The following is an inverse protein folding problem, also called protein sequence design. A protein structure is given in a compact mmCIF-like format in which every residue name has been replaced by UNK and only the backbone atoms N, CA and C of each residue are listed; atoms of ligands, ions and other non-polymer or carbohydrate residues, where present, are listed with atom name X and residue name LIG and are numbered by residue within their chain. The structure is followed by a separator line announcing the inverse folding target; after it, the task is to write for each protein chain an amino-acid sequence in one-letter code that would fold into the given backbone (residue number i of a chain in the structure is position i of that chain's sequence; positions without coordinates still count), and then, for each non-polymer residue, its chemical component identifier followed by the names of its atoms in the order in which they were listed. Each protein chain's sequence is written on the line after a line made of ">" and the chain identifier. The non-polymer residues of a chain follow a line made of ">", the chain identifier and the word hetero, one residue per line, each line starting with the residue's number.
data_IF_257457315893
#
_entry.id   IF_257457315893
#
_cell.length_a   1.000
_cell.length_b   1.000
_cell.length_c   1.000
_cell.angle_alpha   90.00
_cell.angle_beta   90.00
_cell.angle_gamma   90.00
#
_symmetry.space_group_name_H-M   'P 1'
#
loop_
_entity.id
_entity.type
_entity.pdbx_description
1 polymer ?
#
# COMPACT_ATOMS: atom_id res chain seq x y z
N UNK A 1 20.70 -27.63 -13.85
CA UNK A 1 19.85 -26.92 -13.57
C UNK A 1 20.12 -25.78 -12.77
N UNK A 2 19.87 -24.47 -13.79
CA UNK A 2 20.16 -23.44 -13.21
C UNK A 2 18.66 -22.62 -12.69
N UNK A 3 18.61 -22.87 -11.12
CA UNK A 3 16.70 -22.43 -10.37
C UNK A 3 17.25 -20.72 -10.92
N UNK A 4 16.49 -20.52 -12.04
CA UNK A 4 15.84 -19.28 -11.94
C UNK A 4 15.19 -18.83 -11.22
N UNK A 5 15.75 -17.43 -10.35
CA UNK A 5 14.84 -17.44 -9.53
C UNK A 5 13.42 -16.45 -9.85
N UNK A 6 12.84 -16.74 -9.23
CA UNK A 6 11.43 -16.42 -10.00
C UNK A 6 11.22 -14.57 -9.63
N UNK A 7 10.94 -13.92 -11.15
CA UNK A 7 11.05 -12.26 -10.96
C UNK A 7 10.54 -11.63 -9.79
N UNK A 8 10.58 -10.60 -8.96
CA UNK A 8 9.85 -9.90 -7.87
C UNK A 8 8.48 -9.98 -7.94
N UNK A 9 7.57 -10.03 -7.38
CA UNK A 9 6.31 -10.20 -7.61
C UNK A 9 5.60 -8.11 -8.26
N UNK A 10 4.44 -8.28 -9.36
CA UNK A 10 4.47 -6.64 -9.40
C UNK A 10 3.73 -6.68 -8.39
N UNK A 11 3.49 -5.01 -8.43
CA UNK A 11 2.51 -4.07 -7.59
C UNK A 11 1.08 -4.67 -7.24
N UNK A 12 0.09 -4.81 -8.72
CA UNK A 12 -0.62 -5.36 -8.24
C UNK A 12 -0.69 -6.65 -7.74
N UNK A 13 -0.19 -7.82 -7.73
CA UNK A 13 0.42 -9.40 -7.20
C UNK A 13 0.81 -8.97 -5.88
N UNK A 14 1.18 -8.10 -5.52
CA UNK A 14 1.35 -7.77 -3.89
C UNK A 14 0.30 -7.16 -3.22
N UNK A 15 -0.41 -6.01 -3.97
CA UNK A 15 -2.10 -5.77 -3.12
C UNK A 15 -2.59 -6.98 -3.46
N UNK A 16 -2.82 -7.69 -4.37
CA UNK A 16 -3.71 -8.93 -4.38
C UNK A 16 -3.34 -10.09 -3.19
N UNK A 17 -1.96 -10.04 -2.95
CA UNK A 17 -1.80 -11.25 -2.03
C UNK A 17 -1.88 -10.70 -0.78
N UNK A 18 -1.50 -8.86 -0.57
CA UNK A 18 -2.17 -8.37 0.87
C UNK A 18 -3.59 -8.44 1.29
N UNK A 19 -4.43 -8.80 0.13
CA UNK A 19 -5.63 -8.67 0.52
C UNK A 19 -6.33 -9.76 0.92
N UNK A 20 -5.87 -11.05 -0.34
CA UNK A 20 -6.14 -12.53 -0.20
C UNK A 20 -5.64 -13.53 1.07
N UNK A 21 -4.57 -13.26 1.07
CA UNK A 21 -3.76 -13.95 1.79
C UNK A 21 -3.40 -13.52 2.93
N UNK A 22 -2.56 -12.06 2.94
CA UNK A 22 -2.02 -11.90 4.49
C UNK A 22 -3.04 -11.14 5.52
N UNK A 23 -4.18 -10.53 4.96
CA UNK A 23 -5.41 -10.00 5.89
C UNK A 23 -6.19 -11.17 6.33
N UNK A 24 -7.01 -12.04 5.37
CA UNK A 24 -7.62 -13.03 5.75
C UNK A 24 -6.94 -14.28 6.25
N UNK A 25 -5.96 -14.75 5.77
CA UNK A 25 -5.38 -16.36 6.11
C UNK A 25 -4.48 -16.08 7.44
N UNK A 26 -3.46 -15.12 7.49
CA UNK A 26 -2.22 -14.74 8.39
C UNK A 26 -2.87 -13.91 9.17
N UNK A 27 -3.33 -12.73 9.47
CA UNK A 27 -3.01 -12.21 10.07
C UNK A 27 -5.15 -12.39 10.44
N UNK A 28 -6.09 -12.54 10.09
CA UNK A 28 -7.60 -13.32 10.39
C UNK A 28 -7.93 -11.72 10.66
N UNK A 29 -7.50 -10.86 10.15
CA UNK A 29 -8.53 -9.57 10.31
C UNK A 29 -9.54 -9.80 10.46
N UNK A 30 -10.75 -9.27 11.10
CA UNK A 30 -11.97 -9.26 11.06
C UNK A 30 -12.65 -8.49 9.09
N UNK A 31 -13.42 -9.11 9.18
CA UNK A 31 -13.89 -8.50 7.78
C UNK A 31 -13.94 -6.86 7.89
N UNK A 32 -14.59 -6.07 8.97
CA UNK A 32 -14.94 -4.84 8.76
C UNK A 32 -13.65 -3.83 8.75
N UNK A 33 -12.28 -4.71 9.44
CA UNK A 33 -10.95 -4.28 8.78
C UNK A 33 -10.73 -4.49 7.71
N UNK A 34 -10.92 -5.55 7.11
CA UNK A 34 -10.68 -5.86 5.36
C UNK A 34 -11.32 -5.23 4.51
N UNK A 35 -12.47 -4.54 5.10
CA UNK A 35 -12.83 -3.37 3.65
C UNK A 35 -12.83 -1.91 4.54
N UNK A 36 -12.41 -1.42 5.48
CA UNK A 36 -11.57 -0.36 5.72
C UNK A 36 -10.70 -0.24 5.03
N UNK A 37 -9.80 -1.44 5.01
CA UNK A 37 -8.56 -1.19 4.25
C UNK A 37 -8.32 -1.39 3.06
N UNK A 38 -9.36 -1.67 2.24
CA UNK A 38 -9.53 -1.90 0.95
C UNK A 38 -10.38 -0.03 0.43
N UNK A 39 -10.71 0.55 1.46
CA UNK A 39 -11.22 1.41 1.25
C UNK A 39 -10.55 2.58 1.38
N UNK A 40 -9.35 2.37 1.66
CA UNK A 40 -7.84 3.40 2.10
C UNK A 40 -7.12 2.95 1.16
N UNK A 41 -6.93 1.96 0.36
CA UNK A 41 -6.44 1.08 -0.94
C UNK A 41 -6.81 2.00 -1.86
N UNK A 42 -8.42 2.00 -1.94
CA UNK A 42 -9.21 2.77 -3.49
C UNK A 42 -8.96 4.09 -3.65
N UNK A 43 -8.77 5.13 -2.11
CA UNK A 43 -8.66 6.39 -1.90
C UNK A 43 -7.37 6.71 -2.90
N UNK A 44 -6.34 5.93 -1.75
CA UNK A 44 -4.54 5.95 -2.26
C UNK A 44 -4.67 5.68 -3.75
N UNK A 45 -4.60 4.70 -3.88
CA UNK A 45 -4.98 4.40 -5.78
C UNK A 45 -5.52 5.25 -6.60
N UNK A 46 -6.50 6.15 -6.26
CA UNK A 46 -7.07 6.98 -7.29
C UNK A 46 -6.35 8.75 -6.87
N UNK A 47 -5.97 8.54 -5.37
CA UNK A 47 -4.75 9.91 -5.64
C UNK A 47 -3.65 9.59 -6.67
N UNK A 48 -3.16 8.43 -5.96
CA UNK A 48 -1.78 8.11 -7.22
C UNK A 48 -2.02 8.19 -8.78
N UNK A 49 -3.08 7.69 -8.95
CA UNK A 49 -3.37 8.04 -10.20
C UNK A 49 -3.40 9.47 -11.13
N UNK A 50 -4.15 10.37 -10.22
CA UNK A 50 -4.47 11.71 -10.16
C UNK A 50 -3.20 12.51 -10.45
N UNK A 51 -1.87 12.03 -9.22
CA UNK A 51 -0.97 12.85 -9.03
C UNK A 51 -0.02 12.23 -10.22
N UNK A 52 0.44 10.92 -10.70
CA UNK A 52 1.81 10.60 -11.37
C UNK A 52 0.90 10.41 -12.65
N UNK A 53 -0.18 10.79 -13.18
CA UNK A 53 -0.89 10.51 -14.56
C UNK A 53 -0.67 8.77 -15.00
N UNK A 54 -0.83 8.09 -14.16
CA UNK A 54 -0.12 6.53 -14.79
C UNK A 54 -1.76 5.74 -13.82
N UNK A 55 -1.89 4.91 -14.71
CA UNK A 55 -3.08 3.81 -13.92
C UNK A 55 -3.00 3.03 -12.92
N UNK A 56 -3.55 2.33 -11.79
CA UNK A 56 -3.25 1.86 -10.56
C UNK A 56 -2.44 0.84 -11.16
N UNK A 57 -2.92 -0.22 -12.35
CA UNK A 57 -2.16 -1.46 -12.88
C UNK A 57 -1.00 -1.43 -13.31
N UNK A 58 -0.30 -0.05 -13.56
CA UNK A 58 0.80 0.24 -13.95
C UNK A 58 2.04 0.89 -13.02
N UNK A 59 1.45 1.35 -11.89
CA UNK A 59 2.04 0.99 -10.51
C UNK A 59 3.15 0.53 -10.13
N UNK A 60 4.26 0.74 -10.11
CA UNK A 60 5.49 -0.13 -9.33
C UNK A 60 5.75 0.10 -7.77
N UNK A 61 5.85 -0.58 -7.06
CA UNK A 61 6.40 -0.75 -5.58
C UNK A 61 7.37 0.48 -5.36
N UNK A 62 8.26 1.25 -6.08
CA UNK A 62 9.01 2.23 -5.99
C UNK A 62 8.30 3.49 -6.28
N UNK A 63 7.09 3.59 -6.84
CA UNK A 63 6.31 4.91 -6.73
C UNK A 63 5.55 4.90 -5.35
N UNK A 64 5.60 4.29 -4.89
CA UNK A 64 4.90 4.32 -3.57
C UNK A 64 5.96 5.37 -2.76
N UNK A 65 6.34 6.09 -2.54
CA UNK A 65 7.83 7.02 -2.11
C UNK A 65 6.65 7.39 -0.39
N UNK A 66 7.49 7.77 0.36
CA UNK A 66 7.25 8.40 1.54
C UNK A 66 6.05 9.94 1.20
N UNK A 67 6.85 10.57 0.12
CA UNK A 67 6.30 11.94 -0.57
C UNK A 67 5.20 11.59 -0.75
N UNK A 68 4.32 10.66 -1.94
CA UNK A 68 3.46 10.46 -2.23
C UNK A 68 2.44 9.87 -1.13
N UNK A 69 2.93 9.45 -0.08
CA UNK A 69 2.50 8.83 1.32
C UNK A 69 2.00 10.06 1.96
N UNK A 70 2.26 11.16 2.07
CA UNK A 70 2.55 12.39 2.86
C UNK A 70 1.47 13.15 1.88
N UNK A 71 1.80 13.49 0.50
CA UNK A 71 0.77 14.26 -0.27
C UNK A 71 -0.57 13.87 -0.01
N UNK A 72 -0.65 12.80 -0.21
CA UNK A 72 -2.22 11.99 0.27
C UNK A 72 -2.45 11.96 1.56
N UNK A 73 -1.91 11.98 2.55
CA UNK A 73 -2.80 12.21 4.30
C UNK A 73 -2.61 13.78 3.89
N UNK A 74 -2.38 14.78 3.31
CA UNK A 74 -2.24 15.76 3.09
C UNK A 74 -3.75 16.66 2.27
N UNK A 75 -3.89 15.28 1.65
CA UNK A 75 -4.93 15.53 0.78
C UNK A 75 -6.79 15.18 1.42
N UNK A 76 -5.81 13.62 2.09
CA UNK A 76 -7.07 13.92 2.92
C UNK A 76 -7.72 14.30 4.13
N UNK A 77 -6.92 15.14 4.48
CA UNK A 77 -7.02 16.14 5.28
C UNK A 77 -8.00 17.41 4.40
N UNK A 78 -7.09 18.04 3.90
CA UNK A 78 -7.42 19.63 3.57
C UNK A 78 -8.51 19.74 2.37
N UNK A 79 -8.85 18.35 1.72
CA UNK A 79 -9.68 18.05 0.32
C UNK A 79 -11.14 17.79 0.95
N UNK A 80 -10.64 16.61 1.42
CA UNK A 80 -11.61 15.72 2.06
C UNK A 80 -12.04 15.82 3.07
N UNK A 81 -11.68 16.86 4.48
CA UNK A 81 -11.83 16.93 5.59
C UNK A 81 -11.94 15.68 6.43
N UNK A 82 -11.27 14.75 6.39
CA UNK A 82 -10.97 13.38 7.34
C UNK A 82 -10.64 14.05 8.58
N UNK A 83 -11.22 13.33 10.11
CA UNK A 83 -10.61 13.86 10.93
C UNK A 83 -9.30 12.78 10.76
N UNK A 84 -8.16 13.36 11.69
CA UNK A 84 -7.19 12.70 12.35
C UNK A 84 -7.53 11.50 12.58
N UNK A 85 -8.39 11.08 13.26
CA UNK A 85 -8.40 9.20 13.30
C UNK A 85 -9.04 8.61 12.02
N UNK A 86 -9.45 9.22 10.85
CA UNK A 86 -9.72 8.61 9.59
C UNK A 86 -8.85 8.77 8.70
N UNK A 87 -7.96 10.14 8.86
CA UNK A 87 -6.50 9.68 8.48
C UNK A 87 -5.39 8.84 8.87
N UNK A 88 -5.21 8.95 10.16
CA UNK A 88 -4.54 7.66 10.94
C UNK A 88 -4.51 5.98 10.47
N UNK A 89 -6.10 5.61 10.42
CA UNK A 89 -6.77 4.42 10.30
C UNK A 89 -6.20 4.10 8.82
N UNK A 90 -6.16 5.15 7.96
CA UNK A 90 -5.51 4.71 6.19
C UNK A 90 -4.48 4.88 6.25
N UNK A 91 -3.44 5.52 6.93
CA UNK A 91 -2.19 5.63 6.87
C UNK A 91 -1.64 4.28 7.78
N UNK A 92 -2.16 3.96 8.52
CA UNK A 92 -1.72 1.91 9.52
C UNK A 92 -2.05 1.33 8.29
N UNK A 93 -3.26 1.37 7.13
CA UNK A 93 -3.71 0.42 5.97
C UNK A 93 -2.28 0.16 5.01
N UNK A 94 -1.88 1.37 4.91
CA UNK A 94 -0.88 1.25 4.04
C UNK A 94 0.25 0.86 4.86
N UNK A 95 0.64 1.89 6.10
CA UNK A 95 2.27 0.93 6.83
C UNK A 95 1.96 -0.29 6.60
N UNK A 96 0.76 -1.39 6.84
CA UNK A 96 0.51 -2.96 7.17
C UNK A 96 0.99 -3.21 5.52
N UNK A 97 0.24 -2.43 4.63
CA UNK A 97 0.82 -2.97 3.19
C UNK A 97 2.17 -3.02 3.41
N UNK A 98 3.31 -1.92 3.07
CA UNK A 98 4.57 -1.97 2.82
C UNK A 98 5.35 -2.63 3.74
N UNK A 99 5.07 -2.88 4.78
CA UNK A 99 5.94 -3.91 5.75
C UNK A 99 5.45 -5.60 4.96
N UNK A 100 4.45 -5.65 4.88
CA UNK A 100 4.30 -6.72 4.02
C UNK A 100 5.42 -6.99 2.41
N UNK A 101 5.28 -5.85 2.05
CA UNK A 101 5.72 -5.82 0.70
C UNK A 101 7.32 -6.13 0.98
N UNK A 102 7.39 -5.77 1.77
CA UNK A 102 9.04 -5.65 2.07
C UNK A 102 9.64 -6.58 2.62
N UNK A 103 8.80 -7.74 3.25
CA UNK A 103 9.46 -9.43 3.33
C UNK A 103 9.29 -10.31 2.10
N UNK A 104 8.36 -9.16 1.09
CA UNK A 104 7.91 -10.85 -0.32
C UNK A 104 8.97 -10.05 -1.24
N UNK A 105 9.91 -8.52 -1.52
CA UNK A 105 10.39 -8.03 -2.33
C UNK A 105 11.72 -7.46 -1.22
N UNK A 106 13.10 -8.07 -0.99
CA UNK A 106 14.04 -8.22 -0.23
C UNK A 106 14.90 -6.38 -0.92
N UNK A 107 14.48 -6.54 -2.17
CA UNK A 107 14.96 -5.43 -2.53
C UNK A 107 14.73 -4.19 -2.20
N UNK A 108 13.36 -3.88 -2.36
CA UNK A 108 12.79 -2.95 -2.01
C UNK A 108 12.81 -2.61 -0.78
N UNK A 109 13.25 -3.60 0.46
CA UNK A 109 13.37 -2.91 1.99
C UNK A 109 13.67 -1.61 2.35
N UNK A 110 14.69 -0.95 1.50
CA UNK A 110 15.28 0.27 1.50
C UNK A 110 14.43 1.80 1.48
N UNK A 111 13.75 1.57 0.13
CA UNK A 111 12.44 2.34 -0.09
C UNK A 111 11.17 2.93 1.81
N UNK A 112 11.08 1.20 2.09
CA UNK A 112 9.96 0.78 3.03
C UNK A 112 10.81 1.60 4.64
N UNK A 113 11.61 1.49 4.74
CA UNK A 113 12.55 1.95 6.22
C UNK A 113 12.03 3.27 5.97
N UNK A 114 12.50 4.05 4.93
CA UNK A 114 11.86 5.64 5.00
C UNK A 114 10.36 5.86 5.03
N UNK A 115 9.89 5.23 4.43
CA UNK A 115 7.99 5.68 4.64
C UNK A 115 7.31 5.14 5.55
N UNK A 116 8.37 4.24 6.56
CA UNK A 116 7.63 3.66 8.33
C UNK A 116 8.58 4.28 8.93
N UNK A 117 9.30 5.43 9.50
CA UNK A 117 9.99 6.04 10.25
C UNK A 117 9.10 7.07 10.54
#
# INVERSE_FOLDING_TARGET
>A
MRRQAKPPPSFPALVQAFFVEHLTQQRAVSPRTVAAYRDAFMLFLGFAEARLGRSPAQLTLPDITPDLIMAFLDHLERDRHNSVRSRNARLAALRSFLKFAAHRDVSSLQVIEHALG
#
